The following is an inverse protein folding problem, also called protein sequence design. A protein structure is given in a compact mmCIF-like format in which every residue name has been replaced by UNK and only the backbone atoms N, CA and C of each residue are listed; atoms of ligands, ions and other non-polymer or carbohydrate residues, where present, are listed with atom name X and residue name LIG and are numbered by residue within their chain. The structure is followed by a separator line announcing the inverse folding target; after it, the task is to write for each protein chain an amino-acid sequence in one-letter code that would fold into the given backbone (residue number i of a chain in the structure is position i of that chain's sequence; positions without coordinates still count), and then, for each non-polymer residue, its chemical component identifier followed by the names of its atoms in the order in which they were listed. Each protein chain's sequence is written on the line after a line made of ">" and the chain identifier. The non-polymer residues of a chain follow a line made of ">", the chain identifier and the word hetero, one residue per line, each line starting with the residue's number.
data_IF_081435693245
#
_entry.id   IF_081435693245
#
_cell.length_a   1.000
_cell.length_b   1.000
_cell.length_c   1.000
_cell.angle_alpha   90.00
_cell.angle_beta   90.00
_cell.angle_gamma   90.00
#
_symmetry.space_group_name_H-M   'P 1'
#
loop_
_entity.id
_entity.type
_entity.pdbx_description
1 polymer ?
#
# COMPACT_ATOMS: atom_id res chain seq x y z
N UNK A 1 -16.69 -6.46 -7.69
CA UNK A 1 -17.54 -5.12 -8.17
C UNK A 1 -19.26 -5.87 -8.35
N UNK A 2 -20.74 -5.13 -7.69
CA UNK A 2 -21.84 -5.30 -7.75
C UNK A 2 -22.80 -4.20 -7.68
N UNK A 3 -23.75 -4.06 -7.37
CA UNK A 3 -24.41 -2.59 -7.64
C UNK A 3 -25.81 -3.49 -6.56
N UNK A 4 -26.66 -2.68 -5.17
CA UNK A 4 -27.88 -3.09 -4.05
C UNK A 4 -28.49 -3.15 -5.06
N UNK A 5 -28.96 -2.82 -6.20
CA UNK A 5 -30.37 -3.01 -7.01
C UNK A 5 -31.22 -1.91 -6.27
N UNK A 6 -32.74 -2.34 -6.92
CA UNK A 6 -33.94 -1.85 -6.36
C UNK A 6 -34.51 -2.07 -5.28
N UNK A 7 -35.26 -1.66 -4.87
CA UNK A 7 -36.33 -1.43 -3.41
C UNK A 7 -35.72 -1.30 -2.09
N UNK A 8 -34.17 -0.40 -2.24
CA UNK A 8 -34.34 0.55 -1.03
C UNK A 8 -34.27 1.99 -1.44
N UNK A 9 -34.31 3.33 -0.26
CA UNK A 9 -33.47 3.76 -1.03
C UNK A 9 -32.68 5.01 -1.48
N UNK A 10 -32.81 5.72 -2.36
CA UNK A 10 -31.35 5.51 -2.69
C UNK A 10 -30.25 5.44 -2.58
N UNK A 11 -29.94 6.06 -1.22
CA UNK A 11 -29.15 6.15 -0.37
C UNK A 11 -28.45 5.09 0.35
N UNK A 12 -29.74 4.50 0.59
CA UNK A 12 -29.50 3.23 1.97
C UNK A 12 -28.62 2.02 1.15
N UNK A 13 -27.96 1.69 2.54
CA UNK A 13 -26.54 0.89 1.83
C UNK A 13 -27.67 -1.21 1.98
N UNK A 14 -27.17 -1.78 1.03
CA UNK A 14 -27.71 -3.08 1.44
C UNK A 14 -26.92 -4.10 1.86
N UNK A 15 -27.52 -4.95 2.84
CA UNK A 15 -26.30 -5.57 3.04
C UNK A 15 -26.08 -7.00 2.08
N UNK A 16 -27.39 -7.54 1.54
CA UNK A 16 -27.12 -8.34 0.39
C UNK A 16 -26.39 -8.00 -1.14
N UNK A 17 -26.44 -6.71 -1.28
CA UNK A 17 -25.59 -6.14 -2.00
C UNK A 17 -23.89 -6.22 -1.99
N UNK A 18 -23.61 -5.72 -0.76
CA UNK A 18 -22.43 -6.00 -0.25
C UNK A 18 -21.99 -7.38 0.22
N UNK A 19 -23.16 -8.27 0.26
CA UNK A 19 -22.23 -9.79 0.61
C UNK A 19 -22.07 -10.28 -1.14
N UNK A 20 -22.91 -10.07 -2.10
CA UNK A 20 -22.43 -10.52 -3.51
C UNK A 20 -21.31 -9.18 -4.07
N UNK A 21 -21.01 -8.76 -3.14
CA UNK A 21 -19.39 -8.19 -3.98
C UNK A 21 -18.70 -9.04 -3.19
N UNK A 22 -18.50 -9.46 -1.94
CA UNK A 22 -17.69 -10.04 -1.09
C UNK A 22 -18.02 -11.11 -2.28
N UNK A 23 -18.97 -12.43 -2.27
CA UNK A 23 -19.00 -13.76 -2.73
C UNK A 23 -18.19 -13.40 -4.01
N UNK A 24 -18.51 -12.58 -5.10
CA UNK A 24 -17.90 -12.55 -6.11
C UNK A 24 -16.35 -12.67 -6.07
N UNK A 25 -15.44 -11.81 -5.07
CA UNK A 25 -14.44 -11.40 -4.82
C UNK A 25 -13.95 -12.75 -4.52
N UNK A 26 -14.67 -13.68 -3.12
CA UNK A 26 -14.21 -14.58 -3.06
C UNK A 26 -14.18 -15.29 -4.34
N UNK A 27 -14.62 -15.76 -4.54
CA UNK A 27 -14.93 -17.03 -6.08
C UNK A 27 -14.05 -16.75 -7.13
N UNK A 28 -13.63 -15.56 -7.50
CA UNK A 28 -12.28 -15.02 -8.12
C UNK A 28 -10.70 -15.49 -7.45
N UNK A 29 -11.22 -15.03 -6.16
CA UNK A 29 -9.44 -15.25 -5.23
C UNK A 29 -9.57 -16.90 -5.19
N UNK A 30 -10.44 -17.58 -5.03
CA UNK A 30 -10.38 -19.23 -4.57
C UNK A 30 -11.09 -19.35 -3.24
N UNK A 31 -11.22 -20.51 -2.51
CA UNK A 31 -11.80 -20.24 -1.04
C UNK A 31 -10.90 -20.10 -0.26
N UNK A 32 -9.46 -20.86 -0.74
CA UNK A 32 -8.35 -20.83 0.53
C UNK A 32 -8.10 -19.87 1.15
N UNK A 33 -7.89 -18.74 -0.23
CA UNK A 33 -7.42 -17.68 0.21
C UNK A 33 -8.39 -16.27 1.19
N UNK A 34 -9.71 -16.97 1.05
CA UNK A 34 -10.74 -16.34 1.31
C UNK A 34 -10.94 -16.58 2.87
N UNK A 35 -10.96 -17.89 3.14
CA UNK A 35 -10.25 -18.07 4.68
C UNK A 35 -9.04 -17.79 5.56
N UNK A 36 -8.26 -17.36 4.61
CA UNK A 36 -6.91 -16.43 5.58
C UNK A 36 -7.24 -14.76 5.41
N UNK A 37 -8.46 -14.24 5.26
CA UNK A 37 -8.41 -13.29 6.00
C UNK A 37 -8.13 -12.80 7.09
N UNK A 38 -7.48 -11.94 7.52
CA UNK A 38 -7.00 -11.42 8.69
C UNK A 38 -7.30 -9.99 9.08
N UNK A 39 -7.20 -9.39 8.26
CA UNK A 39 -7.63 -7.49 8.22
C UNK A 39 -8.77 -7.36 7.23
N UNK A 40 -9.40 -6.62 7.68
CA UNK A 40 -10.54 -5.55 6.89
C UNK A 40 -10.39 -4.28 6.84
N UNK A 41 -10.09 -3.44 5.57
CA UNK A 41 -10.35 -2.08 5.48
C UNK A 41 -11.51 -2.20 5.10
N UNK A 42 -12.80 -1.59 6.44
CA UNK A 42 -14.00 -1.14 5.68
C UNK A 42 -13.84 -0.24 4.99
N UNK A 43 -15.32 -0.20 4.52
CA UNK A 43 -15.63 1.34 3.89
C UNK A 43 -15.87 2.48 5.11
N UNK A 44 -16.96 1.87 6.10
CA UNK A 44 -16.75 2.55 7.37
C UNK A 44 -16.95 3.79 7.34
N UNK A 45 -18.21 4.79 7.11
CA UNK A 45 -18.82 6.01 6.55
C UNK A 45 -18.42 6.83 8.21
N UNK A 46 -18.21 6.10 9.30
CA UNK A 46 -19.02 6.66 10.74
C UNK A 46 -20.58 6.63 10.80
N UNK A 47 -21.54 6.34 10.15
CA UNK A 47 -23.19 6.35 10.22
C UNK A 47 -23.55 5.57 10.99
N UNK A 48 -24.14 5.87 12.05
CA UNK A 48 -24.84 5.30 13.17
C UNK A 48 -25.71 4.00 12.47
N UNK A 49 -26.32 4.20 11.59
CA UNK A 49 -26.37 3.20 10.57
C UNK A 49 -26.00 1.99 9.81
N UNK A 50 -25.31 2.55 9.06
CA UNK A 50 -24.65 2.35 7.84
C UNK A 50 -23.12 1.16 8.21
N UNK A 51 -22.46 1.86 9.43
CA UNK A 51 -21.60 0.63 9.67
C UNK A 51 -22.20 -0.36 10.60
N UNK A 52 -23.35 -0.33 11.34
CA UNK A 52 -23.73 -1.53 11.56
C UNK A 52 -23.77 -2.99 10.35
N UNK A 53 -24.49 -2.52 9.15
CA UNK A 53 -25.22 -2.64 8.28
C UNK A 53 -23.85 -3.29 7.30
N UNK A 54 -22.57 -2.30 7.06
CA UNK A 54 -21.83 -3.27 6.24
C UNK A 54 -21.21 -4.01 7.52
N UNK A 55 -21.18 -4.15 8.72
CA UNK A 55 -20.42 -5.09 9.68
C UNK A 55 -21.24 -6.41 9.74
N UNK A 56 -22.71 -6.30 9.59
CA UNK A 56 -23.43 -7.45 9.30
C UNK A 56 -22.82 -7.88 8.13
N UNK A 57 -22.65 -7.76 6.83
CA UNK A 57 -22.52 -8.34 5.49
C UNK A 57 -21.28 -8.84 5.79
N UNK A 58 -20.01 -8.10 6.54
CA UNK A 58 -18.75 -8.65 6.56
C UNK A 58 -19.05 -9.72 7.67
N UNK A 59 -19.89 -10.05 8.44
CA UNK A 59 -19.91 -11.05 9.14
C UNK A 59 -20.58 -11.88 8.74
N UNK A 60 -21.68 -12.50 8.03
CA UNK A 60 -22.28 -13.24 6.86
C UNK A 60 -21.27 -14.15 6.14
N UNK A 61 -20.22 -13.00 5.60
CA UNK A 61 -19.23 -13.50 4.68
C UNK A 61 -17.70 -14.53 5.08
N UNK A 62 -17.40 -13.40 6.16
CA UNK A 62 -15.90 -13.36 7.47
C UNK A 62 -16.54 -14.03 8.78
N UNK A 63 -16.18 -15.05 8.65
CA UNK A 63 -16.23 -15.76 10.42
C UNK A 63 -14.62 -16.47 10.85
N UNK A 64 -14.49 -16.71 11.61
CA UNK A 64 -13.60 -17.17 12.64
C UNK A 64 -13.64 -17.86 13.97
N UNK A 65 -13.32 -19.47 14.26
CA UNK A 65 -13.45 -20.20 15.31
C UNK A 65 -12.90 -18.98 16.52
N UNK A 66 -13.30 -19.13 17.49
CA UNK A 66 -12.97 -18.78 18.82
C UNK A 66 -11.51 -19.19 18.89
N UNK A 67 -10.55 -18.42 19.21
CA UNK A 67 -9.21 -18.92 19.58
C UNK A 67 -8.59 -19.33 18.27
N UNK A 68 -8.60 -19.32 17.17
CA UNK A 68 -8.08 -19.25 15.99
C UNK A 68 -7.56 -17.71 15.34
N UNK A 69 -6.83 -16.65 16.13
CA UNK A 69 -7.42 -15.30 16.00
C UNK A 69 -8.34 -14.49 15.56
N UNK A 70 -8.02 -13.16 15.65
CA UNK A 70 -9.23 -12.46 15.55
C UNK A 70 -9.07 -12.16 14.11
N UNK A 71 -10.42 -11.57 13.48
CA UNK A 71 -10.18 -10.74 12.18
C UNK A 71 -10.24 -9.20 13.13
N UNK A 72 -8.88 -8.63 12.38
CA UNK A 72 -8.86 -7.20 12.20
C UNK A 72 -9.52 -6.17 11.95
N UNK A 73 -10.42 -5.18 12.00
CA UNK A 73 -11.34 -4.40 11.27
C UNK A 73 -10.99 -2.85 11.38
N UNK A 74 -10.90 -2.27 10.39
CA UNK A 74 -10.37 -0.82 10.21
C UNK A 74 -10.74 -0.14 9.60
N UNK A 75 -10.73 1.42 9.10
CA UNK A 75 -10.90 2.27 8.06
C UNK A 75 -10.01 3.46 8.54
N UNK A 76 -9.14 3.76 6.92
CA UNK A 76 -8.48 4.99 7.28
C UNK A 76 -9.22 6.34 6.75
N UNK A 77 -10.27 6.25 7.01
CA UNK A 77 -11.51 7.49 6.87
C UNK A 77 -11.32 7.91 8.68
N UNK A 78 -11.02 7.28 9.80
CA UNK A 78 -10.55 7.67 10.97
C UNK A 78 -9.33 8.36 10.93
N UNK A 79 -8.43 8.23 10.03
CA UNK A 79 -7.57 8.74 10.19
C UNK A 79 -7.38 9.85 9.37
N UNK A 80 -7.85 9.99 8.12
CA UNK A 80 -8.10 11.06 6.79
C UNK A 80 -9.00 11.54 6.34
N UNK A 81 -10.30 11.15 6.95
CA UNK A 81 -11.26 11.53 6.37
C UNK A 81 -12.13 10.64 5.44
N UNK A 82 -13.24 11.08 4.98
CA UNK A 82 -13.83 10.38 3.71
C UNK A 82 -12.85 10.74 2.01
N UNK A 83 -12.19 10.23 2.08
CA UNK A 83 -11.25 11.08 0.48
C UNK A 83 -12.47 10.61 -0.61
N UNK A 84 -13.77 10.85 -0.33
CA UNK A 84 -14.43 11.00 -1.82
C UNK A 84 -14.54 9.69 -2.88
N UNK A 85 -14.23 10.09 -4.12
CA UNK A 85 -13.67 9.15 -5.41
C UNK A 85 -12.22 8.32 -4.92
N UNK A 86 -11.98 8.88 -4.08
CA UNK A 86 -10.03 8.12 -4.00
C UNK A 86 -10.50 7.57 -2.78
N UNK A 87 -11.68 7.27 -1.78
CA UNK A 87 -11.56 6.89 -0.22
C UNK A 87 -11.07 4.80 -0.48
N UNK A 88 -11.41 4.34 -1.94
CA UNK A 88 -11.67 3.25 -2.12
C UNK A 88 -9.37 2.90 -2.28
N UNK A 89 -9.25 3.82 -3.33
CA UNK A 89 -7.38 3.77 -3.10
C UNK A 89 -7.10 4.26 -2.03
N UNK A 90 -7.09 4.93 -1.26
CA UNK A 90 -6.58 5.14 -0.27
C UNK A 90 -6.71 4.13 1.17
N UNK A 91 -7.87 3.36 1.02
CA UNK A 91 -8.22 1.88 1.91
C UNK A 91 -7.14 0.61 1.20
N UNK A 92 -7.47 0.73 -0.21
CA UNK A 92 -6.32 0.03 -1.02
C UNK A 92 -5.00 0.41 -0.70
N UNK A 93 -4.38 1.28 -0.66
CA UNK A 93 -3.12 1.97 -0.11
C UNK A 93 -2.50 1.46 1.37
N UNK A 94 -3.84 1.91 2.26
CA UNK A 94 -3.32 1.50 3.63
C UNK A 94 -3.23 -0.05 4.11
N UNK A 95 -3.87 -1.02 3.25
CA UNK A 95 -4.28 -2.45 3.32
C UNK A 95 -2.78 -2.45 2.64
N UNK A 96 -2.29 -2.46 1.40
CA UNK A 96 -1.39 -3.20 0.95
C UNK A 96 0.43 -2.63 1.68
N UNK A 97 0.16 -1.98 2.18
CA UNK A 97 0.77 -1.33 3.21
C UNK A 97 1.49 -2.08 4.51
N UNK A 98 -0.04 -2.83 5.26
CA UNK A 98 0.19 -3.59 6.35
C UNK A 98 0.24 -4.54 6.12
N UNK A 99 -0.09 -5.50 4.50
CA UNK A 99 0.19 -6.70 4.17
C UNK A 99 1.86 -6.42 4.18
N UNK A 100 2.41 -5.52 3.55
CA UNK A 100 3.47 -5.55 2.61
C UNK A 100 4.62 -5.76 3.95
N UNK A 101 4.30 -4.16 5.01
CA UNK A 101 4.98 -4.05 6.73
C UNK A 101 5.17 -5.32 7.37
N UNK A 102 3.50 -5.86 6.89
CA UNK A 102 3.06 -6.83 8.18
C UNK A 102 3.13 -6.26 9.56
N UNK A 103 2.00 -5.49 9.78
CA UNK A 103 1.80 -4.60 10.92
C UNK A 103 0.26 -4.37 10.60
N UNK A 104 -0.14 -4.60 11.68
CA UNK A 104 -1.70 -3.77 11.59
C UNK A 104 -1.67 -2.74 12.69
N UNK A 105 -2.31 -1.35 11.87
CA UNK A 105 -2.31 0.55 12.26
C UNK A 105 -3.69 0.32 12.93
N UNK A 106 -3.78 1.24 13.73
CA UNK A 106 -4.78 1.68 14.25
C UNK A 106 -6.17 2.43 13.90
N UNK A 107 -7.37 2.21 13.49
CA UNK A 107 -7.95 3.30 12.88
C UNK A 107 -8.10 4.51 13.99
N UNK A 108 -7.87 5.82 13.36
CA UNK A 108 -7.77 6.92 14.39
C UNK A 108 -9.01 7.52 15.26
N UNK A 109 -10.27 7.36 14.74
CA UNK A 109 -11.07 7.47 15.43
C UNK A 109 -11.84 6.46 16.41
N UNK A 110 -11.04 4.85 16.23
CA UNK A 110 -11.53 4.41 16.97
C UNK A 110 -10.86 3.36 17.97
N UNK A 111 -9.74 4.86 18.64
CA UNK A 111 -8.83 4.36 19.51
C UNK A 111 -9.37 5.02 20.95
N UNK A 112 -10.23 6.01 20.67
CA UNK A 112 -10.74 6.57 21.78
C UNK A 112 -12.10 6.98 21.74
N UNK A 113 -13.10 6.01 22.77
CA UNK A 113 -14.68 6.68 23.06
C UNK A 113 -15.85 5.31 22.86
N UNK A 114 -16.68 5.56 23.08
CA UNK A 114 -17.67 4.38 23.12
C UNK A 114 -17.98 3.88 21.49
N UNK A 115 -17.80 2.55 21.33
CA UNK A 115 -18.20 1.89 20.23
C UNK A 115 -20.09 1.94 19.79
N UNK A 116 -20.59 2.55 18.55
CA UNK A 116 -21.89 2.10 18.52
C UNK A 116 -22.20 0.63 18.61
N UNK A 117 -23.02 -0.14 19.89
CA UNK A 117 -23.57 -1.07 20.23
C UNK A 117 -23.95 -2.24 19.32
N UNK A 118 -24.81 -1.67 18.68
CA UNK A 118 -25.16 -2.38 17.34
C UNK A 118 -23.73 -3.00 16.30
N UNK A 119 -23.01 -1.99 16.24
CA UNK A 119 -21.53 -2.30 15.75
C UNK A 119 -20.81 -3.58 16.08
N UNK A 120 -20.58 -3.26 17.08
CA UNK A 120 -19.91 -4.10 18.39
C UNK A 120 -20.15 -5.40 18.71
N UNK A 121 -21.57 -5.51 18.68
CA UNK A 121 -22.76 -6.75 18.66
C UNK A 121 -22.37 -7.46 17.33
N UNK A 122 -21.99 -6.99 16.11
CA UNK A 122 -21.97 -7.62 15.03
C UNK A 122 -20.50 -8.30 14.68
N UNK A 123 -19.69 -7.51 14.83
CA UNK A 123 -18.68 -7.86 14.76
C UNK A 123 -17.89 -9.13 15.83
N UNK A 124 -18.47 -8.90 17.17
CA UNK A 124 -18.32 -10.14 18.00
C UNK A 124 -18.78 -11.43 18.01
N UNK A 125 -19.48 -11.54 17.14
CA UNK A 125 -20.52 -12.66 16.58
C UNK A 125 -19.64 -13.73 15.40
N UNK A 126 -19.04 -12.75 14.51
CA UNK A 126 -17.76 -13.47 14.30
C UNK A 126 -16.52 -13.27 14.27
N UNK A 127 -16.21 -13.21 15.45
CA UNK A 127 -14.71 -13.62 15.97
C UNK A 127 -14.12 -12.36 15.28
N UNK A 128 -14.63 -11.12 15.17
CA UNK A 128 -14.15 -9.92 14.82
C UNK A 128 -13.49 -8.71 15.61
N UNK A 129 -12.64 -8.02 15.04
CA UNK A 129 -12.46 -6.70 16.64
C UNK A 129 -11.89 -5.60 15.65
N UNK A 130 -11.81 -4.38 16.39
CA UNK A 130 -11.59 -2.74 15.91
C UNK A 130 -10.05 -2.98 15.95
N UNK A 131 -8.83 -2.80 15.12
CA UNK A 131 -7.56 -2.23 15.25
C UNK A 131 -7.83 -1.00 15.79
N UNK A 132 -7.10 -0.94 17.80
CA UNK A 132 -7.25 0.30 17.87
C UNK A 132 -5.82 0.14 18.80
N UNK A 133 -4.50 -0.56 18.44
CA UNK A 133 -3.41 -0.29 18.32
C UNK A 133 -2.38 -1.23 17.44
N UNK A 134 -0.99 -0.46 17.56
CA UNK A 134 -0.18 -1.07 16.18
C UNK A 134 0.25 -2.44 17.05
N UNK A 135 -0.17 -3.64 15.71
CA UNK A 135 0.24 -4.92 15.97
C UNK A 135 0.56 -5.79 15.03
N UNK A 136 2.13 -6.41 15.56
CA UNK A 136 2.50 -7.28 14.50
C UNK A 136 2.13 -8.11 14.03
N UNK A 137 1.73 -8.05 12.40
CA UNK A 137 0.81 -8.85 11.91
C UNK A 137 2.05 -10.30 11.12
N UNK A 138 2.01 -10.98 12.30
CA UNK A 138 3.05 -12.66 12.00
C UNK A 138 2.32 -13.04 11.07
N UNK A 139 3.10 -13.70 10.27
CA UNK A 139 2.82 -15.25 9.30
C UNK A 139 2.55 -14.78 7.98
N UNK A 140 2.24 -15.57 7.16
CA UNK A 140 2.45 -15.74 5.59
C UNK A 140 1.73 -17.26 4.82
N UNK A 141 0.88 -16.91 3.99
CA UNK A 141 0.72 -15.03 3.56
C UNK A 141 -0.34 -14.37 4.54
N UNK A 142 0.18 -12.83 4.54
CA UNK A 142 -0.96 -11.83 4.78
C UNK A 142 -2.07 -11.77 4.21
N UNK A 143 -3.11 -12.22 4.31
CA UNK A 143 -4.39 -11.89 3.57
C UNK A 143 -5.37 -10.42 4.25
N UNK A 144 -5.40 -9.45 3.27
CA UNK A 144 -6.32 -8.46 3.74
C UNK A 144 -7.52 -8.43 2.68
N UNK A 145 -8.35 -7.98 3.03
CA UNK A 145 -9.70 -7.22 2.27
C UNK A 145 -10.00 -6.47 2.78
N UNK A 146 -10.57 -5.46 1.28
CA UNK A 146 -10.78 -3.88 1.44
C UNK A 146 -11.90 -3.84 0.44
N UNK A 147 -13.11 -2.89 1.68
CA UNK A 147 -14.19 -2.25 0.89
C UNK A 147 -15.02 -1.16 0.37
N UNK A 148 -15.66 -0.82 -0.44
CA UNK A 148 -15.46 0.18 -0.83
C UNK A 148 -17.06 0.44 -1.24
N UNK A 149 -18.29 1.11 -0.54
CA UNK A 149 -19.19 1.00 -1.22
C UNK A 149 -19.93 2.56 -1.63
N UNK A 150 -20.53 2.89 -2.49
CA UNK A 150 -20.93 3.92 -2.95
C UNK A 150 -22.54 4.35 -2.97
N UNK A 151 -22.58 5.59 -2.76
CA UNK A 151 -23.96 6.32 -2.40
C UNK A 151 -24.61 5.55 -3.10
N UNK A 152 -24.86 5.66 -4.21
CA UNK A 152 -25.44 4.95 -5.57
C UNK A 152 -25.68 3.15 -5.51
N UNK A 153 -25.31 2.79 -4.48
CA UNK A 153 -25.08 1.32 -4.37
C UNK A 153 -24.36 0.36 -5.20
N UNK A 154 -23.24 1.11 -6.29
CA UNK A 154 -22.24 0.40 -6.83
C UNK A 154 -21.06 -0.14 -5.31
N UNK A 155 -20.71 -1.52 -5.04
CA UNK A 155 -20.04 -2.16 -4.04
C UNK A 155 -18.72 -2.70 -4.93
N UNK A 156 -17.69 -2.23 -4.42
CA UNK A 156 -16.21 -2.94 -4.57
C UNK A 156 -15.79 -3.69 -3.25
N UNK A 157 -15.32 -4.80 -3.93
CA UNK A 157 -14.53 -5.46 -2.37
C UNK A 157 -13.19 -6.19 -3.41
N UNK A 158 -12.19 -5.90 -2.33
CA UNK A 158 -10.59 -6.40 -3.09
C UNK A 158 -10.13 -7.51 -1.89
N UNK A 159 -9.56 -8.62 -2.31
CA UNK A 159 -8.68 -9.01 -1.47
C UNK A 159 -6.74 -9.05 -2.18
N UNK A 160 -6.39 -8.97 -0.99
CA UNK A 160 -5.04 -8.73 -1.17
C UNK A 160 -4.29 -9.82 -0.31
N UNK A 161 -3.08 -10.32 -0.73
CA UNK A 161 -2.52 -11.54 -0.73
C UNK A 161 -0.82 -11.20 -0.26
N UNK A 162 -0.24 -11.11 0.59
CA UNK A 162 1.40 -11.06 0.78
C UNK A 162 2.01 -11.89 -0.48
N UNK A 163 2.48 -11.47 -1.50
CA UNK A 163 3.72 -12.03 -2.08
C UNK A 163 4.43 -13.29 -1.32
N UNK A 164 5.25 -14.10 -2.19
CA UNK A 164 5.98 -15.05 -1.34
C UNK A 164 7.32 -14.35 -1.03
N UNK A 165 7.51 -14.50 0.53
CA UNK A 165 8.67 -13.77 1.42
C UNK A 165 10.25 -14.42 0.63
N UNK A 166 10.50 -13.76 0.14
CA UNK A 166 11.84 -14.73 -1.02
C UNK A 166 12.96 -13.46 -0.54
N UNK A 167 13.38 -13.71 0.79
CA UNK A 167 14.70 -13.02 0.97
C UNK A 167 15.76 -12.56 -0.40
N UNK A 168 15.56 -11.58 -0.27
CA UNK A 168 16.21 -10.16 -1.47
C UNK A 168 17.91 -10.57 -0.77
N UNK A 169 18.87 -11.64 -1.56
CA UNK A 169 19.99 -11.68 -1.04
C UNK A 169 20.89 -10.00 -1.97
N UNK A 170 21.48 -9.38 -1.35
CA UNK A 170 22.23 -8.55 -1.81
C UNK A 170 23.48 -9.20 -2.97
N UNK A 171 23.27 -8.32 -3.96
CA UNK A 171 23.92 -8.97 -5.26
C UNK A 171 25.50 -8.72 -4.66
N UNK A 172 26.30 -9.80 -5.39
CA UNK A 172 28.16 -9.74 -4.83
C UNK A 172 28.29 -8.18 -5.10
N UNK A 173 29.58 -8.02 -4.08
CA UNK A 173 29.72 -6.87 -4.33
C UNK A 173 31.07 -7.11 -5.44
N UNK A 174 30.76 -5.68 -6.05
CA UNK A 174 31.01 -5.47 -7.46
C UNK A 174 32.63 -5.60 -7.72
N UNK A 175 33.53 -5.85 -6.32
CA UNK A 175 34.95 -5.47 -6.21
C UNK A 175 35.24 -4.25 -6.41
N UNK A 176 36.82 -4.14 -7.78
CA UNK A 176 36.85 -2.61 -8.06
C UNK A 176 35.88 -2.13 -8.84
N UNK A 177 35.05 -2.99 -9.65
CA UNK A 177 34.30 -2.52 -10.84
C UNK A 177 32.90 -1.51 -10.46
N UNK A 178 33.14 -0.36 -11.28
CA UNK A 178 32.51 0.81 -10.91
C UNK A 178 30.99 0.63 -10.98
N UNK A 179 30.20 1.20 -10.34
CA UNK A 179 28.60 1.59 -10.60
C UNK A 179 28.08 2.47 -10.96
N UNK A 180 27.42 2.94 -12.20
CA UNK A 180 27.05 3.81 -12.67
C UNK A 180 25.50 4.25 -12.18
N UNK A 181 24.84 5.20 -11.81
CA UNK A 181 23.93 5.43 -11.38
C UNK A 181 23.54 6.96 -12.20
N UNK A 182 22.68 6.74 -13.21
CA UNK A 182 21.65 7.61 -14.03
C UNK A 182 20.79 8.37 -13.59
N UNK A 183 21.09 9.85 -13.33
CA UNK A 183 19.78 10.56 -13.03
C UNK A 183 19.54 11.09 -13.81
N UNK A 184 18.03 11.78 -14.20
CA UNK A 184 17.90 12.53 -15.42
C UNK A 184 15.96 13.39 -14.69
N UNK A 185 16.28 14.51 -15.62
CA UNK A 185 14.62 15.37 -15.02
C UNK A 185 14.48 16.39 -16.86
N UNK A 186 13.09 17.15 -16.57
CA UNK A 186 13.26 17.89 -17.29
C UNK A 186 13.69 19.32 -16.92
N UNK A 187 14.09 19.43 -15.95
CA UNK A 187 15.49 20.58 -15.75
C UNK A 187 16.04 20.63 -14.51
N UNK A 188 17.02 21.81 -13.98
CA UNK A 188 17.91 21.51 -12.96
C UNK A 188 17.43 20.92 -11.98
N UNK A 189 16.36 21.54 -11.53
CA UNK A 189 15.81 21.84 -10.07
C UNK A 189 15.11 20.48 -9.50
N UNK A 190 14.65 19.79 -10.93
CA UNK A 190 14.23 18.34 -11.00
C UNK A 190 15.45 17.96 -10.21
N UNK A 191 16.37 17.52 -11.31
CA UNK A 191 17.74 16.66 -10.84
C UNK A 191 18.33 16.98 -9.78
N UNK A 192 18.16 18.37 -9.16
CA UNK A 192 18.46 18.15 -7.56
C UNK A 192 17.62 17.47 -6.89
N UNK A 193 16.60 17.84 -7.32
CA UNK A 193 15.03 16.89 -6.31
C UNK A 193 15.52 15.24 -6.25
N UNK A 194 16.03 14.78 -7.64
CA UNK A 194 16.00 13.53 -7.52
C UNK A 194 17.18 12.64 -6.81
N UNK A 195 18.29 14.03 -7.35
CA UNK A 195 19.62 13.06 -6.13
C UNK A 195 19.29 13.19 -4.91
N UNK A 196 18.94 14.38 -4.25
CA UNK A 196 18.20 14.81 -2.44
C UNK A 196 17.24 13.56 -2.09
N UNK A 197 16.49 13.09 -3.22
CA UNK A 197 15.56 12.06 -2.72
C UNK A 197 16.18 10.31 -2.82
N UNK A 198 17.31 10.44 -3.73
CA UNK A 198 18.05 9.10 -3.55
C UNK A 198 18.94 9.21 -2.52
N UNK A 199 19.48 10.22 -2.16
CA UNK A 199 20.51 10.24 -1.36
C UNK A 199 19.39 9.96 0.26
N UNK A 200 18.28 11.01 0.16
CA UNK A 200 17.30 10.43 1.36
C UNK A 200 16.87 9.21 1.61
N UNK A 201 16.68 8.21 0.56
CA UNK A 201 16.53 6.93 0.70
C UNK A 201 17.88 6.02 1.23
N UNK A 202 19.05 6.22 0.96
CA UNK A 202 20.11 5.95 0.82
C UNK A 202 20.33 6.03 2.58
N UNK A 203 20.09 6.84 3.33
CA UNK A 203 20.58 7.67 4.54
C UNK A 203 19.55 6.91 5.42
N UNK A 204 18.26 6.39 4.96
CA UNK A 204 16.91 6.48 5.77
C UNK A 204 16.69 5.02 5.92
N UNK A 205 16.97 4.03 4.77
CA UNK A 205 16.94 2.71 4.62
C UNK A 205 16.92 1.81 5.86
N UNK A 206 16.44 0.95 6.09
CA UNK A 206 16.20 0.54 7.67
C UNK A 206 17.15 -0.76 7.26
N UNK A 207 17.47 -1.45 6.20
CA UNK A 207 18.48 -2.27 5.96
C UNK A 207 19.21 -2.18 4.67
N UNK A 208 20.01 -3.31 4.52
CA UNK A 208 21.61 -2.74 3.67
C UNK A 208 20.69 -2.72 2.18
N UNK A 209 21.02 -2.25 1.15
CA UNK A 209 20.56 -1.24 0.02
C UNK A 209 21.89 -2.16 -1.26
N UNK A 210 20.70 -2.30 -2.13
CA UNK A 210 21.85 -3.28 -2.93
C UNK A 210 22.26 -2.64 -3.93
N UNK A 211 22.81 -1.76 -4.39
CA UNK A 211 23.17 -0.30 -5.07
C UNK A 211 23.21 -1.03 -6.71
N UNK A 212 23.65 -2.35 -6.79
CA UNK A 212 23.43 -2.78 -8.42
C UNK A 212 21.98 -2.59 -8.91
N UNK A 213 20.83 -3.02 -7.47
CA UNK A 213 19.51 -3.01 -7.89
C UNK A 213 18.99 -1.65 -8.24
N UNK A 214 19.76 -0.78 -7.62
CA UNK A 214 19.33 0.62 -7.64
C UNK A 214 19.64 1.31 -8.94
N UNK A 215 21.15 1.12 -9.37
CA UNK A 215 21.29 1.35 -10.68
C UNK A 215 20.44 1.09 -11.59
N UNK A 216 20.39 -0.59 -11.84
CA UNK A 216 19.74 -0.99 -12.48
C UNK A 216 18.21 -0.61 -12.52
N UNK A 217 17.48 -0.04 -11.53
CA UNK A 217 16.40 0.60 -11.56
C UNK A 217 16.23 1.85 -12.49
N UNK A 218 17.18 2.85 -11.79
CA UNK A 218 17.14 4.00 -12.28
C UNK A 218 17.89 4.02 -14.11
N UNK A 219 18.38 2.90 -14.43
CA UNK A 219 18.75 2.92 -16.30
C UNK A 219 17.77 1.90 -16.60
N UNK A 220 16.68 1.09 -16.29
CA UNK A 220 15.54 0.44 -16.96
C UNK A 220 14.84 1.06 -16.49
N UNK A 221 14.10 1.59 -15.60
CA UNK A 221 12.72 2.15 -15.25
C UNK A 221 12.39 3.61 -15.25
N UNK A 222 13.71 4.52 -15.61
CA UNK A 222 13.30 5.77 -15.25
C UNK A 222 14.00 6.14 -16.93
N UNK A 223 12.81 6.81 -17.26
CA UNK A 223 13.01 7.86 -18.47
C UNK A 223 14.80 8.63 -18.52
N UNK A 224 15.10 8.84 -19.72
CA UNK A 224 16.26 9.14 -20.46
C UNK A 224 15.77 10.98 -20.86
N UNK A 225 15.99 11.60 -19.15
CA UNK A 225 15.31 13.45 -19.66
C UNK A 225 16.29 14.14 -20.45
N UNK A 226 15.92 15.66 -20.52
CA UNK A 226 17.17 16.47 -21.13
C UNK A 226 18.12 16.57 -20.11
N UNK A 227 17.96 16.68 -19.07
CA UNK A 227 19.13 17.35 -17.88
C UNK A 227 19.52 15.80 -16.88
N UNK A 228 20.40 15.57 -17.56
CA UNK A 228 20.88 13.79 -16.60
C UNK A 228 22.71 14.35 -15.93
N UNK A 229 23.09 13.32 -15.06
CA UNK A 229 23.70 13.08 -14.33
C UNK A 229 24.25 11.93 -14.10
N UNK A 230 25.30 11.48 -14.22
CA UNK A 230 25.76 9.79 -14.15
C UNK A 230 26.62 10.04 -12.30
N UNK A 231 26.49 9.46 -11.29
CA UNK A 231 27.30 8.98 -10.17
C UNK A 231 28.03 7.73 -10.72
N UNK A 232 29.51 7.95 -10.53
CA UNK A 232 30.26 6.92 -10.74
C UNK A 232 30.97 6.69 -9.36
N UNK A 233 30.61 5.30 -8.59
CA UNK A 233 30.97 4.88 -7.45
C UNK A 233 31.86 3.35 -7.36
N UNK A 234 32.60 3.39 -6.65
CA UNK A 234 33.49 2.01 -6.59
C UNK A 234 33.28 1.28 -5.50
N UNK A 235 33.18 0.02 -5.27
CA UNK A 235 32.43 -0.65 -3.74
C UNK A 235 31.11 -0.68 -3.57
N UNK A 236 30.88 -0.94 -2.71
CA UNK A 236 29.23 -1.28 -2.25
C UNK A 236 28.71 -0.42 -1.15
N UNK A 237 29.30 0.91 -1.12
CA UNK A 237 29.37 1.64 0.36
C UNK A 237 28.31 2.65 -0.41
N UNK A 238 27.09 2.83 0.88
CA UNK A 238 26.06 4.13 0.44
C UNK A 238 26.44 5.77 0.49
N UNK A 239 27.33 5.55 1.50
CA UNK A 239 27.96 7.11 1.97
C UNK A 239 28.88 7.77 0.94
N UNK A 240 29.36 6.48 -0.01
CA UNK A 240 30.37 6.83 -1.18
C UNK A 240 29.39 7.67 -2.38
N UNK A 241 28.15 6.85 -2.50
CA UNK A 241 26.99 7.74 -3.07
C UNK A 241 26.80 9.04 -3.20
N UNK A 242 26.21 8.53 -0.99
CA UNK A 242 26.14 10.04 -1.09
C UNK A 242 26.94 11.23 -1.09
N UNK A 243 28.61 11.06 -0.69
CA UNK A 243 29.06 11.99 -0.90
C UNK A 243 29.41 12.33 -2.91
N UNK A 244 28.89 11.45 -3.64
CA UNK A 244 29.06 11.83 -5.25
C UNK A 244 28.08 12.30 -5.49
N UNK A 245 26.85 12.22 -4.78
CA UNK A 245 25.51 12.90 -5.44
C UNK A 245 25.61 14.29 -4.81
N UNK A 246 26.29 14.46 -3.38
CA UNK A 246 26.86 16.00 -3.07
C UNK A 246 27.40 16.44 -3.59
N UNK A 247 28.42 16.04 -4.61
CA UNK A 247 29.45 17.27 -5.35
C UNK A 247 28.85 17.42 -6.72
N UNK A 248 28.01 17.00 -7.10
CA UNK A 248 26.85 17.25 -8.25
C UNK A 248 27.09 18.90 -8.05
N UNK A 249 27.74 19.85 -9.00
CA UNK A 249 27.73 20.87 -9.71
C UNK A 249 26.61 21.19 -10.61
N UNK A 250 25.54 21.30 -9.94
CA UNK A 250 23.98 21.38 -10.58
C UNK A 250 24.64 22.39 -12.06
N UNK A 251 25.26 23.45 -11.64
CA UNK A 251 24.74 24.86 -12.75
C UNK A 251 25.67 24.26 -13.99
N UNK A 252 26.56 23.46 -13.73
CA UNK A 252 27.22 22.82 -15.18
C UNK A 252 26.51 21.66 -15.82
N UNK A 253 25.07 21.03 -15.24
CA UNK A 253 24.46 20.51 -16.02
C UNK A 253 23.72 20.87 -16.76
N UNK A 254 23.98 20.84 -18.04
CA UNK A 254 23.14 21.58 -19.12
C UNK A 254 21.96 20.65 -20.04
N UNK A 255 21.35 21.31 -20.81
CA UNK A 255 20.21 20.66 -21.52
C UNK A 255 20.92 19.79 -22.07
N UNK A 256 20.79 18.22 -22.29
CA UNK A 256 20.88 17.44 -23.47
C UNK A 256 19.96 17.43 -24.97
N UNK A 257 20.29 18.16 -25.81
CA UNK A 257 19.32 18.24 -26.86
C UNK A 257 18.91 16.61 -27.43
N UNK A 258 17.91 16.53 -27.94
CA UNK A 258 17.74 15.24 -28.04
C UNK A 258 17.70 14.10 -29.01
N UNK A 259 19.12 14.72 -29.92
CA UNK A 259 20.09 14.46 -31.17
C UNK A 259 20.61 13.65 -30.55
N UNK A 260 21.16 13.95 -29.26
CA UNK A 260 22.53 12.94 -28.91
C UNK A 260 21.95 11.31 -28.52
N UNK A 261 22.42 10.26 -29.74
CA UNK A 261 22.34 8.80 -29.71
C UNK A 261 23.46 8.59 -29.12
N UNK A 262 23.52 9.23 -27.69
CA UNK A 262 24.09 8.88 -26.78
C UNK A 262 24.09 8.23 -25.48
N UNK A 263 24.29 7.04 -25.67
CA UNK A 263 24.62 5.28 -25.21
C UNK A 263 23.75 5.64 -23.58
N UNK A 264 22.97 4.62 -23.51
CA UNK A 264 22.72 3.71 -22.76
C UNK A 264 24.02 3.17 -22.53
N UNK A 265 24.25 3.63 -21.12
CA UNK A 265 25.52 2.53 -20.68
C UNK A 265 25.04 1.24 -20.67
#
# INVERSE_FOLDING_TARGET
>A
VCNDGAGKPFSAPSVDGHERAIRATQSDCGNAVSGDVRMIEAHATGTYVGDPIEAEALAGQYWRKKGSGRISVGSVKGNIGHANTAAGAMGFAKAAMCVYEGVLVPSGSSSEGDVNPLLSHRLEASNMDLQRIFEPWSGSPRVAAVSALGIGGTNAHVIIESGPQVPKALSPATGDNPIYMALSSYDQEGLQEEARALTEFLQTSPAPVDLVSVAFTLSEYRPSLPYRSIVEVTGSSADAVVTQLASIDFEDVHECPDTCDCVTL
#
